data_IF_388164017239
#
_entry.id   IF_388164017239
#
_cell.length_a   1.000
_cell.length_b   1.000
_cell.length_c   1.000
_cell.angle_alpha   90.00
_cell.angle_beta   90.00
_cell.angle_gamma   90.00
#
_symmetry.space_group_name_H-M   'P 1'
#
loop_
_entity.id
_entity.type
_entity.pdbx_description
1 polymer ?
#
# COMPACT_ATOMS: atom_id res chain seq x y z
N UNK A 1 -12.91 -3.93 11.51
CA UNK A 1 -11.61 -4.70 11.30
C UNK A 1 -10.71 -3.84 10.10
N UNK A 2 -10.56 -3.01 10.44
CA UNK A 2 -9.63 -2.08 9.29
C UNK A 2 -8.06 -2.62 8.57
N UNK A 3 -7.68 -2.57 7.24
CA UNK A 3 -6.84 -3.01 6.65
C UNK A 3 -5.27 -2.58 7.57
N UNK A 4 -5.50 -1.81 8.30
CA UNK A 4 -3.77 -1.21 9.27
C UNK A 4 -4.32 -2.27 11.03
N UNK A 5 -5.07 -1.99 10.81
CA UNK A 5 -5.52 -3.37 12.27
C UNK A 5 -5.14 -4.93 12.14
N UNK A 6 -5.86 -5.46 10.93
CA UNK A 6 -5.72 -6.84 10.39
C UNK A 6 -3.83 -6.53 10.14
N UNK A 7 -3.36 -5.69 9.62
CA UNK A 7 -1.84 -5.96 9.51
C UNK A 7 -0.99 -5.71 11.17
N UNK A 8 -1.44 -5.11 11.93
CA UNK A 8 -0.51 -4.63 13.23
C UNK A 8 -1.19 -6.02 14.28
N UNK A 9 -2.21 -7.15 13.98
CA UNK A 9 -2.58 -8.10 14.52
C UNK A 9 -1.71 -9.20 14.16
N UNK A 10 -1.43 -8.89 12.51
CA UNK A 10 -0.58 -10.09 12.17
C UNK A 10 0.85 -9.80 12.43
N UNK A 11 0.99 -8.41 12.50
CA UNK A 11 3.09 -8.19 13.07
C UNK A 11 3.02 -8.80 14.15
N UNK A 12 1.99 -8.39 15.59
CA UNK A 12 2.38 -8.79 16.21
C UNK A 12 2.57 -10.83 16.60
N UNK A 13 1.94 -11.10 15.73
CA UNK A 13 2.06 -12.78 15.79
C UNK A 13 3.62 -12.88 15.00
N UNK A 14 3.71 -12.15 14.09
CA UNK A 14 5.75 -12.90 13.05
C UNK A 14 5.93 -11.19 12.87
N UNK A 15 7.01 -10.89 13.83
CA UNK A 15 7.50 -9.32 14.15
C UNK A 15 8.64 -9.85 12.68
N UNK A 16 9.24 -10.51 12.28
CA UNK A 16 10.44 -10.78 11.71
C UNK A 16 9.93 -10.67 10.14
N UNK A 17 8.42 -11.20 10.19
CA UNK A 17 8.01 -11.16 8.69
C UNK A 17 7.35 -9.73 8.47
N UNK A 18 6.71 -9.38 9.60
CA UNK A 18 6.28 -7.78 9.22
C UNK A 18 7.57 -6.88 8.97
N UNK A 19 8.40 -6.88 9.57
CA UNK A 19 9.45 -6.35 9.35
C UNK A 19 10.26 -6.54 7.75
N UNK A 20 9.88 -7.91 7.73
CA UNK A 20 10.45 -7.88 6.27
C UNK A 20 9.56 -7.21 4.77
N UNK A 21 8.46 -7.41 5.51
CA UNK A 21 7.22 -6.91 4.45
C UNK A 21 7.37 -5.22 4.29
N UNK A 22 7.48 -4.72 5.62
CA UNK A 22 7.74 -3.22 5.41
C UNK A 22 9.03 -2.67 4.55
N UNK A 23 10.18 -3.42 4.69
CA UNK A 23 11.33 -2.86 4.22
C UNK A 23 10.78 -3.40 2.38
N UNK A 24 10.30 -4.11 2.06
CA UNK A 24 9.83 -4.33 0.93
C UNK A 24 8.58 -3.16 0.34
N UNK A 25 8.15 -2.92 1.05
CA UNK A 25 7.02 -1.47 1.12
C UNK A 25 7.87 -0.17 0.97
N UNK A 26 8.82 0.17 1.24
CA UNK A 26 9.31 1.21 2.31
C UNK A 26 10.02 1.08 0.87
N UNK A 27 11.02 -0.34 0.06
CA UNK A 27 11.45 -0.39 -1.87
C UNK A 27 10.60 0.33 -2.75
N UNK A 28 9.13 0.21 -2.81
CA UNK A 28 8.46 0.72 -4.23
C UNK A 28 8.28 2.24 -3.82
N UNK A 29 8.61 2.77 -4.75
CA UNK A 29 8.47 3.89 -5.33
C UNK A 29 6.84 4.54 -5.59
N UNK A 30 6.05 5.57 -5.33
CA UNK A 30 4.89 5.93 -6.47
C UNK A 30 5.25 5.88 -7.80
N UNK A 31 6.25 6.10 -8.29
CA UNK A 31 6.46 5.27 -9.97
C UNK A 31 5.55 4.50 -10.26
N UNK A 32 5.86 3.34 -9.33
CA UNK A 32 5.77 2.06 -9.40
C UNK A 32 4.79 1.91 -9.43
N UNK A 33 3.89 1.95 -8.34
CA UNK A 33 2.31 1.59 -8.06
C UNK A 33 1.29 2.46 -9.61
N UNK A 34 1.92 3.76 -10.02
CA UNK A 34 1.42 4.65 -10.91
C UNK A 34 1.62 3.77 -12.33
N UNK A 35 2.68 3.59 -12.68
CA UNK A 35 2.95 2.67 -13.57
C UNK A 35 1.74 1.39 -13.85
N UNK A 36 1.64 0.77 -12.96
CA UNK A 36 0.16 -0.28 -12.84
C UNK A 36 -0.72 0.23 -13.10
N UNK A 37 -1.42 1.50 -12.65
CA UNK A 37 -2.90 1.76 -12.09
C UNK A 37 -3.29 2.04 -13.63
N UNK A 38 -2.01 2.86 -14.39
CA UNK A 38 -1.76 3.69 -15.68
C UNK A 38 -2.61 2.51 -16.86
N UNK A 39 -1.92 1.30 -16.14
CA UNK A 39 -2.37 0.02 -17.47
C UNK A 39 -3.87 -0.26 -17.62
N UNK A 40 -4.40 0.24 -16.46
CA UNK A 40 -5.95 -0.36 -16.48
C UNK A 40 -6.50 0.27 -17.31
N UNK A 41 -7.31 -0.48 -18.37
CA UNK A 41 -8.05 0.65 -19.43
C UNK A 41 -9.47 1.53 -18.95
N UNK A 42 -9.73 2.32 -19.15
CA UNK A 42 -10.57 3.45 -19.25
C UNK A 42 -11.61 2.82 -18.89
N UNK A 43 -12.41 1.68 -20.05
CA UNK A 43 -13.04 0.87 -19.76
C UNK A 43 -13.82 0.45 -18.12
N UNK A 44 -12.64 -0.01 -17.75
CA UNK A 44 -12.68 -0.40 -16.38
C UNK A 44 -12.01 0.71 -15.22
N UNK A 45 -11.13 1.49 -15.44
CA UNK A 45 -10.80 2.53 -14.37
C UNK A 45 -10.75 3.61 -15.15
N UNK A 46 -11.75 4.79 -14.86
CA UNK A 46 -11.78 6.33 -15.07
C UNK A 46 -10.46 7.08 -14.75
N UNK A 47 -10.16 7.95 -15.15
CA UNK A 47 -9.23 8.97 -14.92
C UNK A 47 -9.03 8.89 -13.52
N UNK A 48 -10.15 9.64 -12.57
CA UNK A 48 -10.49 10.28 -11.44
C UNK A 48 -10.11 8.99 -10.48
N UNK A 49 -10.64 7.81 -10.88
CA UNK A 49 -10.26 6.54 -10.36
C UNK A 49 -8.92 6.04 -10.45
N UNK A 50 -8.03 6.61 -10.85
CA UNK A 50 -6.65 5.93 -11.28
C UNK A 50 -5.88 7.05 -9.98
N UNK A 51 -6.26 8.67 -10.10
CA UNK A 51 -5.93 9.25 -9.24
C UNK A 51 -6.29 9.26 -7.81
N UNK A 52 -7.62 8.56 -7.42
CA UNK A 52 -7.74 8.34 -6.14
C UNK A 52 -7.68 6.90 -5.72
N UNK A 53 -6.90 6.21 -6.71
CA UNK A 53 -6.11 5.16 -6.47
C UNK A 53 -5.01 4.66 -5.73
N UNK A 54 -3.96 5.83 -6.86
CA UNK A 54 -2.92 6.10 -6.45
C UNK A 54 -2.47 7.13 -4.97
N UNK A 55 -3.81 7.65 -4.72
CA UNK A 55 -3.06 9.36 -3.23
C UNK A 55 -4.07 7.86 -2.43
N UNK A 56 -4.85 7.67 -2.48
CA UNK A 56 -4.95 5.79 -1.60
C UNK A 56 -4.03 4.73 -1.26
N UNK A 57 -3.54 4.60 -2.36
CA UNK A 57 -2.18 3.67 -1.98
C UNK A 57 -1.04 4.35 -1.18
N UNK A 58 -0.85 5.64 -1.51
CA UNK A 58 0.66 6.55 -0.80
C UNK A 58 -0.10 6.94 0.26
N UNK A 59 -1.19 6.90 0.66
CA UNK A 59 -2.14 7.44 2.26
C UNK A 59 -1.35 5.80 3.12
N UNK A 60 -2.24 4.70 2.70
CA UNK A 60 -2.24 3.87 3.00
C UNK A 60 -0.62 3.22 3.09
N UNK A 61 0.39 3.62 2.24
CA UNK A 61 1.97 3.21 2.28
C UNK A 61 2.55 3.92 3.51
N UNK A 62 2.25 5.14 3.77
CA UNK A 62 2.44 6.13 4.73
C UNK A 62 2.05 5.83 6.12
N UNK A 63 1.09 5.40 6.38
CA UNK A 63 0.19 4.68 7.58
C UNK A 63 0.96 3.20 8.33
N UNK A 64 1.21 2.18 7.09
CA UNK A 64 1.82 0.94 7.58
C UNK A 64 3.08 1.46 7.96
N UNK A 65 3.38 2.15 7.14
CA UNK A 65 5.71 2.98 7.43
C UNK A 65 5.83 3.10 8.94
N UNK A 66 4.63 3.63 9.40
CA UNK A 66 4.62 4.58 10.85
C UNK A 66 4.38 3.52 11.75
N UNK A 67 4.20 2.11 11.36
CA UNK A 67 3.86 1.61 12.37
C UNK A 67 5.36 0.54 13.13
N UNK A 68 5.06 0.44 14.50
CA UNK A 68 6.65 -0.41 14.76
C UNK A 68 6.29 -1.44 15.31
N UNK A 69 6.95 -2.59 14.93
CA UNK A 69 7.45 -4.28 14.76
C UNK A 69 7.96 -4.57 15.35
#
# INVERSE_FOLDING_TARGET
MSTLEAFREAAMRRRDAARFWLSKLEEISLSDTKSIIDRVPREEMSDIAKEFTQEIIELNKKRLLTIEV
#
